data_IF_976899462635
#
_entry.id   IF_976899462635
#
_cell.length_a   1.000
_cell.length_b   1.000
_cell.length_c   1.000
_cell.angle_alpha   90.00
_cell.angle_beta   90.00
_cell.angle_gamma   90.00
#
_symmetry.space_group_name_H-M   'P 1'
#
loop_
_entity.id
_entity.type
_entity.pdbx_description
1 polymer ?
#
# COMPACT_ATOMS: atom_id res chain seq x y z
N UNK A 1 -31.40 -75.33 -15.85
CA UNK A 1 -30.94 -74.18 -14.95
C UNK A 1 -29.87 -74.09 -14.34
N UNK A 2 -29.42 -72.87 -14.76
CA UNK A 2 -28.06 -73.39 -13.45
C UNK A 2 -27.60 -71.63 -13.94
N UNK A 3 -27.61 -71.20 -12.33
CA UNK A 3 -27.34 -69.92 -11.96
C UNK A 3 -25.66 -69.47 -11.77
N UNK A 4 -25.48 -67.86 -12.29
CA UNK A 4 -23.77 -67.69 -11.56
C UNK A 4 -23.55 -66.17 -12.65
N UNK A 5 -24.36 -65.07 -12.21
CA UNK A 5 -23.81 -64.00 -11.80
C UNK A 5 -22.49 -63.45 -11.78
N UNK A 6 -22.06 -62.69 -12.19
CA UNK A 6 -20.72 -61.20 -12.22
C UNK A 6 -20.79 -60.13 -12.79
N UNK A 7 -21.24 -59.71 -11.40
CA UNK A 7 -20.32 -58.69 -10.92
C UNK A 7 -19.96 -57.42 -11.44
N UNK A 8 -21.25 -56.30 -10.95
CA UNK A 8 -20.71 -54.49 -11.34
C UNK A 8 -19.58 -54.29 -10.28
N UNK A 9 -18.19 -53.33 -10.98
CA UNK A 9 -17.36 -52.98 -10.35
C UNK A 9 -17.52 -51.36 -9.97
N UNK A 10 -17.65 -51.49 -8.79
CA UNK A 10 -18.38 -50.24 -8.04
C UNK A 10 -16.75 -49.26 -8.08
N UNK A 11 -16.25 -48.18 -9.22
CA UNK A 11 -15.10 -47.48 -8.82
C UNK A 11 -15.66 -46.68 -7.37
N UNK A 12 -14.45 -46.91 -6.20
CA UNK A 12 -14.74 -46.41 -4.74
C UNK A 12 -14.31 -44.94 -5.19
N UNK A 13 -15.07 -44.04 -4.59
CA UNK A 13 -14.70 -42.65 -4.15
C UNK A 13 -13.64 -42.91 -3.10
N UNK A 14 -12.82 -42.01 -3.63
CA UNK A 14 -11.34 -41.27 -3.36
C UNK A 14 -11.81 -39.78 -2.71
N UNK A 15 -12.11 -39.83 -1.14
CA UNK A 15 -12.26 -38.37 -0.61
C UNK A 15 -10.71 -38.20 -0.23
N UNK A 16 -10.49 -37.24 -0.75
CA UNK A 16 -9.06 -36.74 -0.01
C UNK A 16 -9.61 -35.65 0.52
N UNK A 17 -9.47 -35.90 1.78
CA UNK A 17 -9.64 -35.47 3.33
C UNK A 17 -8.31 -34.05 2.62
N UNK A 18 -9.07 -33.31 2.45
CA UNK A 18 -8.05 -31.94 2.17
C UNK A 18 -7.93 -30.98 3.58
N UNK A 19 -6.81 -31.45 4.68
CA UNK A 19 -6.50 -30.78 5.37
C UNK A 19 -6.38 -29.48 5.64
N UNK A 20 -7.23 -28.24 6.10
CA UNK A 20 -6.68 -27.04 5.89
C UNK A 20 -5.36 -26.25 6.11
N UNK A 21 -4.52 -26.57 5.04
CA UNK A 21 -3.26 -25.82 5.88
C UNK A 21 -3.17 -24.79 5.71
N UNK A 22 -2.92 -24.04 7.08
CA UNK A 22 -3.15 -22.58 7.88
C UNK A 22 -1.89 -21.76 6.88
N UNK A 23 -2.23 -21.35 5.75
CA UNK A 23 -1.53 -20.74 5.01
C UNK A 23 -1.08 -19.24 5.52
N UNK A 24 0.10 -19.61 6.64
CA UNK A 24 0.89 -18.63 7.35
C UNK A 24 1.10 -17.23 6.11
N UNK A 25 -0.12 -16.48 5.49
CA UNK A 25 0.20 -15.79 4.64
C UNK A 25 1.54 -15.18 5.12
N UNK A 26 2.47 -15.36 4.28
CA UNK A 26 3.83 -14.27 4.30
C UNK A 26 3.76 -13.26 4.42
N UNK A 27 4.48 -12.74 5.46
CA UNK A 27 4.60 -11.16 5.46
C UNK A 27 5.48 -10.44 3.97
N UNK A 28 4.71 -9.35 3.72
CA UNK A 28 5.22 -8.56 2.59
C UNK A 28 6.77 -8.17 3.05
N UNK A 29 8.23 -8.49 1.72
CA UNK A 29 8.91 -8.24 1.64
C UNK A 29 9.42 -6.46 1.31
N UNK A 30 10.05 -5.65 1.86
CA UNK A 30 10.42 -4.52 2.09
C UNK A 30 10.79 -4.43 0.45
N UNK A 31 10.35 -3.30 0.22
CA UNK A 31 10.45 -2.61 -1.69
C UNK A 31 10.81 -1.31 -1.50
N UNK A 32 11.70 -1.36 -2.72
CA UNK A 32 12.44 0.36 -2.33
C UNK A 32 11.75 0.76 -3.62
N UNK A 33 11.29 2.08 -3.91
CA UNK A 33 10.59 2.66 -5.17
C UNK A 33 10.76 3.89 -5.32
N UNK A 34 10.70 4.35 -6.42
CA UNK A 34 10.10 5.43 -6.95
C UNK A 34 8.69 6.36 -6.46
N UNK A 35 8.34 7.11 -5.58
CA UNK A 35 7.24 7.48 -5.05
C UNK A 35 6.67 8.60 -6.41
N UNK A 36 7.26 9.44 -6.43
CA UNK A 36 6.90 10.11 -7.35
C UNK A 36 8.43 11.61 -7.58
N UNK A 37 8.11 12.49 -8.17
CA UNK A 37 8.86 13.90 -7.94
C UNK A 37 7.87 14.80 -7.80
N UNK A 38 8.31 15.50 -6.77
CA UNK A 38 7.94 16.09 -6.53
C UNK A 38 8.47 17.73 -6.39
N UNK A 39 7.47 19.13 -6.02
CA UNK A 39 8.64 20.14 -5.89
C UNK A 39 9.50 20.40 -5.09
N UNK A 40 11.08 20.99 -5.60
CA UNK A 40 11.96 21.55 -4.57
C UNK A 40 11.86 21.21 -3.43
N UNK A 41 12.15 20.82 -2.34
CA UNK A 41 12.38 20.58 -0.90
C UNK A 41 11.19 19.57 -0.38
N UNK A 42 10.22 19.55 -1.37
CA UNK A 42 8.94 18.65 -0.66
C UNK A 42 8.93 17.43 -0.69
N UNK A 43 9.97 16.83 -1.52
CA UNK A 43 9.96 15.20 -1.28
C UNK A 43 10.96 15.02 0.37
N UNK A 44 11.78 15.61 0.21
CA UNK A 44 12.14 15.35 1.73
C UNK A 44 11.46 15.73 3.00
N UNK A 45 10.27 16.63 3.11
CA UNK A 45 9.02 16.82 3.56
C UNK A 45 7.93 15.87 3.73
N UNK A 46 7.68 15.67 2.35
CA UNK A 46 6.66 14.21 2.64
C UNK A 46 7.50 12.62 3.59
N UNK A 47 8.61 12.82 2.68
CA UNK A 47 9.58 11.75 3.05
C UNK A 47 9.68 11.58 4.34
N UNK A 48 9.69 12.82 5.13
CA UNK A 48 10.16 12.32 6.48
C UNK A 48 8.82 12.61 7.72
N UNK A 49 7.69 13.05 6.92
CA UNK A 49 6.60 12.70 7.74
C UNK A 49 5.99 11.26 7.34
N UNK A 50 5.90 10.54 6.22
CA UNK A 50 5.73 9.20 6.26
C UNK A 50 6.64 8.44 6.69
N UNK A 51 8.16 8.65 7.55
CA UNK A 51 8.63 8.11 7.33
C UNK A 51 8.19 7.75 9.51
N UNK A 52 8.14 9.27 10.09
CA UNK A 52 7.58 9.64 11.13
C UNK A 52 6.17 8.76 11.28
N UNK A 53 5.57 9.11 10.34
CA UNK A 53 3.80 8.06 10.22
C UNK A 53 4.83 6.66 10.96
N UNK A 54 5.39 5.90 10.05
CA UNK A 54 6.01 4.65 9.95
C UNK A 54 4.91 3.89 8.92
N UNK A 55 4.74 5.12 7.62
CA UNK A 55 4.12 4.43 6.65
C UNK A 55 5.10 3.99 5.48
N UNK A 56 6.72 4.18 5.68
CA UNK A 56 7.61 3.38 5.38
C UNK A 56 8.77 3.32 6.18
N UNK A 57 9.84 2.72 5.68
CA UNK A 57 11.14 1.97 6.57
C UNK A 57 12.56 3.12 6.72
N UNK A 58 12.24 3.63 5.08
CA UNK A 58 13.33 4.65 4.73
C UNK A 58 12.80 5.72 3.98
N UNK A 59 13.77 6.65 2.99
CA UNK A 59 13.40 7.37 2.23
C UNK A 59 14.93 7.95 1.84
N UNK A 60 15.09 8.55 0.49
CA UNK A 60 15.93 9.01 0.22
C UNK A 60 15.44 10.21 -0.84
N UNK A 61 15.93 11.18 -1.16
CA UNK A 61 15.83 12.29 -1.82
C UNK A 61 16.42 12.60 -3.05
N UNK A 62 16.05 12.37 -4.60
CA UNK A 62 17.77 12.97 -5.81
C UNK A 62 16.69 14.05 -6.08
N UNK A 63 17.69 15.27 -6.08
CA UNK A 63 16.97 16.03 -7.19
C UNK A 63 17.62 16.28 -8.20
N UNK A 64 16.82 16.65 -9.10
CA UNK A 64 17.02 16.74 -10.60
C UNK A 64 16.44 18.62 -11.11
N UNK A 65 16.43 17.49 -12.61
CA UNK A 65 15.70 19.39 -13.04
C UNK A 65 14.37 20.01 -13.39
N UNK A 66 13.62 19.04 -12.88
CA UNK A 66 11.96 18.66 -12.39
C UNK A 66 11.61 19.08 -11.24
N UNK A 67 12.19 18.89 -10.03
CA UNK A 67 11.75 18.82 -9.06
C UNK A 67 12.71 17.86 -8.05
N UNK A 68 12.26 17.47 -7.50
CA UNK A 68 12.66 16.12 -6.38
C UNK A 68 12.26 15.25 -6.18
N UNK A 69 12.57 13.60 -6.50
CA UNK A 69 12.21 12.76 -6.61
C UNK A 69 12.63 12.08 -5.12
N UNK A 70 11.26 11.51 -4.86
CA UNK A 70 11.04 10.70 -3.49
C UNK A 70 11.30 9.42 -3.77
N UNK A 71 12.66 8.59 -3.08
CA UNK A 71 12.40 6.80 -3.00
C UNK A 71 12.12 6.61 -1.79
N UNK A 72 11.36 5.82 -1.29
CA UNK A 72 10.67 4.98 -0.44
C UNK A 72 11.21 3.62 -0.24
N UNK A 73 11.48 3.10 0.83
CA UNK A 73 11.40 1.46 1.57
C UNK A 73 10.11 1.15 2.11
N UNK A 74 9.59 0.40 2.06
CA UNK A 74 8.08 0.30 2.59
C UNK A 74 8.42 -1.08 2.33
N UNK A 75 6.96 -1.49 2.58
CA UNK A 75 6.59 -2.91 2.89
C UNK A 75 5.18 -2.96 2.44
N UNK A 76 4.47 -3.40 1.09
CA UNK A 76 3.44 -3.19 0.41
C UNK A 76 2.22 -3.97 1.13
N UNK A 77 1.20 -3.11 0.92
CA UNK A 77 0.15 -3.64 1.88
C UNK A 77 -0.98 -4.12 0.96
N UNK A 78 -1.84 -5.21 1.13
CA UNK A 78 -2.68 -5.47 0.53
C UNK A 78 -4.06 -5.54 1.42
N UNK A 79 -3.87 -5.13 2.46
CA UNK A 79 -4.81 -5.09 3.81
C UNK A 79 -5.02 -3.55 4.21
N UNK A 80 -6.07 -2.66 4.49
CA UNK A 80 -5.76 -1.49 5.44
C UNK A 80 -5.48 -1.34 6.46
N UNK A 81 -5.06 -0.39 7.04
CA UNK A 81 -4.34 0.04 8.23
C UNK A 81 -5.42 -0.34 9.33
N UNK A 82 -5.85 -0.79 10.35
CA UNK A 82 -7.03 -0.90 11.37
C UNK A 82 -7.87 -0.08 11.77
N UNK A 83 -6.73 1.50 11.69
CA UNK A 83 -7.11 2.80 11.98
C UNK A 83 -6.63 3.24 10.65
N UNK A 84 -7.70 4.54 10.71
CA UNK A 84 -7.04 5.40 9.90
C UNK A 84 -6.12 6.15 10.20
N UNK A 85 -4.71 6.18 9.34
CA UNK A 85 -3.58 7.04 9.95
C UNK A 85 -3.28 8.58 8.82
N UNK A 86 -2.81 9.45 9.63
CA UNK A 86 -2.10 10.32 9.35
C UNK A 86 -0.78 10.47 8.78
N UNK A 87 -0.45 10.38 7.26
CA UNK A 87 0.72 10.81 7.05
C UNK A 87 1.50 11.77 6.84
N UNK A 88 0.73 12.74 6.47
CA UNK A 88 1.52 13.57 5.66
C UNK A 88 0.07 15.22 5.77
N UNK A 89 1.05 16.28 6.55
CA UNK A 89 0.00 17.80 6.01
C UNK A 89 0.82 18.68 5.41
N UNK A 90 0.07 18.77 3.77
CA UNK A 90 0.70 20.07 2.72
C UNK A 90 -0.25 21.19 3.78
N UNK A 91 0.82 22.32 3.49
CA UNK A 91 0.41 23.72 4.10
C UNK A 91 0.37 24.35 3.03
N UNK A 92 -0.81 25.17 2.29
CA UNK A 92 -0.76 26.35 1.53
C UNK A 92 0.48 27.48 1.30
N UNK A 93 0.63 27.78 2.61
CA UNK A 93 1.92 29.01 2.59
C UNK A 93 3.01 28.09 1.92
N UNK A 94 3.30 26.80 2.12
CA UNK A 94 4.56 26.00 1.60
C UNK A 94 4.54 25.22 0.01
N UNK A 95 3.39 25.41 0.00
CA UNK A 95 2.79 24.63 -1.56
C UNK A 95 1.86 25.60 -2.29
N UNK A 96 2.09 25.87 -3.49
CA UNK A 96 0.77 26.40 -4.63
C UNK A 96 -0.55 25.63 -4.36
N UNK A 97 -0.85 24.55 -4.48
CA UNK A 97 -1.95 23.71 -4.22
C UNK A 97 -1.47 22.39 -3.53
N UNK A 98 -2.33 22.85 -2.24
CA UNK A 98 -1.75 21.78 -1.09
C UNK A 98 -2.89 20.46 -1.59
N UNK A 99 -3.80 20.73 -1.86
CA UNK A 99 -4.77 19.84 -2.54
C UNK A 99 -4.61 18.77 -3.00
N UNK A 100 -3.33 19.47 -4.34
CA UNK A 100 -3.20 19.06 -5.67
C UNK A 100 -2.18 17.93 -5.33
N UNK A 101 -1.49 18.57 -4.48
CA UNK A 101 -0.32 17.59 -3.92
C UNK A 101 -0.61 16.41 -2.63
N UNK A 102 -1.81 16.68 -1.91
CA UNK A 102 -1.88 15.31 -1.16
C UNK A 102 -2.81 14.49 -1.86
N UNK A 103 -3.66 14.66 -2.87
CA UNK A 103 -4.10 14.02 -4.28
C UNK A 103 -2.81 13.11 -4.90
N UNK A 104 -1.94 14.12 -5.21
CA UNK A 104 -1.15 13.32 -5.73
C UNK A 104 -0.13 11.94 -4.76
N UNK A 105 0.46 12.81 -3.42
CA UNK A 105 1.10 12.01 -2.82
C UNK A 105 0.42 10.07 -2.71
N UNK A 106 -1.27 10.87 -2.27
CA UNK A 106 -2.09 9.65 -1.97
C UNK A 106 -2.35 8.77 -2.95
N UNK A 107 -2.77 9.08 -4.20
CA UNK A 107 -2.61 8.40 -5.66
C UNK A 107 -1.15 7.16 -5.90
N UNK A 108 -0.41 8.03 -5.53
CA UNK A 108 1.16 7.43 -6.01
C UNK A 108 1.17 6.39 -5.09
N UNK A 109 1.05 6.37 -3.29
CA UNK A 109 0.89 5.63 -2.80
C UNK A 109 0.45 4.15 -3.03
N UNK A 110 -1.15 4.45 -3.06
CA UNK A 110 -1.80 3.84 -4.25
C UNK A 110 -1.51 3.10 -4.99
N UNK A 111 -0.99 3.79 -5.72
CA UNK A 111 -0.19 2.63 -7.09
C UNK A 111 0.96 1.98 -7.00
N UNK A 112 1.55 2.18 -5.82
CA UNK A 112 2.80 1.15 -5.33
C UNK A 112 2.75 0.50 -4.19
N UNK A 113 1.22 0.61 -3.89
CA UNK A 113 0.61 -0.50 -2.86
C UNK A 113 1.57 -0.38 -1.48
N UNK A 114 1.73 1.40 -1.13
CA UNK A 114 2.17 1.93 0.18
C UNK A 114 0.82 1.18 1.17
N UNK A 115 -0.51 1.81 0.67
CA UNK A 115 -1.46 1.80 1.54
C UNK A 115 -2.68 1.31 0.62
N UNK A 116 -4.04 1.01 0.81
CA UNK A 116 -4.62 0.07 0.19
C UNK A 116 -5.53 1.61 -0.43
N UNK A 117 -6.15 2.73 0.00
CA UNK A 117 -6.86 3.86 -0.07
C UNK A 117 -6.41 4.63 0.68
N UNK A 118 -6.28 6.85 0.28
CA UNK A 118 -6.93 7.01 0.77
C UNK A 118 -7.49 8.39 0.85
N UNK A 119 -7.51 9.32 1.82
CA UNK A 119 -8.65 10.68 1.44
C UNK A 119 -7.60 11.98 1.99
N UNK A 120 -8.06 13.26 1.11
CA UNK A 120 -7.40 14.13 1.67
C UNK A 120 -8.32 14.81 2.48
N UNK A 121 -7.96 15.65 3.98
CA UNK A 121 -9.06 16.29 4.86
C UNK A 121 -8.80 17.46 4.60
N UNK A 122 -9.23 18.56 4.76
CA UNK A 122 -8.52 19.96 4.58
C UNK A 122 -8.39 20.08 6.32
N UNK A 123 -7.87 21.04 6.25
CA UNK A 123 -7.32 21.07 7.62
C UNK A 123 -8.02 22.33 8.36
N UNK A 124 -7.90 22.81 9.77
CA UNK A 124 -8.00 24.60 10.26
C UNK A 124 -7.40 25.59 9.59
N UNK A 125 -6.16 25.27 9.48
CA UNK A 125 -5.29 26.58 8.50
C UNK A 125 -5.67 25.96 7.32
N UNK A 126 -5.13 26.65 5.70
CA UNK A 126 -5.44 26.22 4.78
C UNK A 126 -4.41 25.45 4.22
N UNK A 127 -4.89 24.00 4.58
CA UNK A 127 -3.81 22.61 4.80
C UNK A 127 -4.64 21.71 4.13
N UNK A 128 -4.06 20.75 3.46
CA UNK A 128 -4.51 19.48 3.19
C UNK A 128 -3.88 18.53 4.11
N UNK A 129 -4.57 17.75 4.97
CA UNK A 129 -4.20 16.40 5.83
C UNK A 129 -4.02 15.26 4.98
N UNK A 130 -3.41 14.59 4.52
CA UNK A 130 -3.47 12.96 3.82
C UNK A 130 -3.26 12.04 4.83
N UNK A 131 -4.74 11.59 4.96
CA UNK A 131 -5.37 10.19 6.03
C UNK A 131 -5.06 8.33 4.80
N UNK A 132 -4.52 7.19 5.15
CA UNK A 132 -4.36 6.61 4.63
C UNK A 132 -5.23 5.68 5.24
N UNK A 133 -5.19 4.16 4.43
CA UNK A 133 -5.88 2.95 5.04
C UNK A 133 -5.59 2.01 4.61
#
# INVERSE_FOLDING_TARGET
>A
MRKLTRSLVLASVAGAVLAPSTAHAASPEPTTALLGTYGFGRAAVIGEAGRNAGTWESFSVRSGFAGDDLIITYRPRTTAYPAEKQVYTAAFDQVADAQAECRQVGADGVAHGVWVSFRCRTGFAPSYTLFVR
#
